data_IF_353579470690
#
_entry.id   IF_353579470690
#
_cell.length_a   1.000
_cell.length_b   1.000
_cell.length_c   1.000
_cell.angle_alpha   90.00
_cell.angle_beta   90.00
_cell.angle_gamma   90.00
#
_symmetry.space_group_name_H-M   'P 1'
#
loop_
_entity.id
_entity.type
_entity.pdbx_description
1 polymer ?
#
# COMPACT_ATOMS: atom_id res chain seq x y z
N UNK A 1 -9.15 -10.37 -22.65
CA UNK A 1 -9.37 -9.42 -21.78
C UNK A 1 -10.41 -8.57 -22.04
N UNK A 2 -11.33 -8.73 -21.36
CA UNK A 2 -12.16 -7.41 -21.63
C UNK A 2 -11.93 -6.20 -21.70
N UNK A 3 -12.45 -4.88 -22.31
CA UNK A 3 -12.03 -4.00 -22.76
C UNK A 3 -12.85 -3.09 -20.99
N UNK A 4 -11.36 -1.92 -20.80
CA UNK A 4 -11.52 -1.55 -19.09
C UNK A 4 -12.77 -0.81 -19.70
N UNK A 5 -13.89 -1.22 -18.25
CA UNK A 5 -14.62 -0.42 -17.88
C UNK A 5 -14.46 1.15 -17.56
N UNK A 6 -14.93 2.21 -18.47
CA UNK A 6 -14.75 3.27 -18.57
C UNK A 6 -14.92 3.80 -17.10
N UNK A 7 -14.40 4.64 -16.38
CA UNK A 7 -14.66 4.78 -15.00
C UNK A 7 -14.93 6.23 -15.17
N UNK A 8 -15.21 6.97 -14.09
CA UNK A 8 -15.97 8.47 -14.24
C UNK A 8 -15.15 8.57 -12.76
N UNK A 9 -13.84 9.51 -12.54
CA UNK A 9 -13.50 9.27 -11.08
C UNK A 9 -14.41 10.81 -10.03
N UNK A 10 -14.98 11.30 -10.94
CA UNK A 10 -15.99 12.60 -10.59
C UNK A 10 -16.79 11.93 -10.54
N UNK A 11 -17.64 10.83 -10.52
CA UNK A 11 -19.05 10.18 -9.82
C UNK A 11 -18.55 9.55 -8.71
N UNK A 12 -17.21 8.98 -8.10
CA UNK A 12 -16.67 7.99 -7.40
C UNK A 12 -17.67 8.51 -6.28
N UNK A 13 -18.49 7.15 -5.17
CA UNK A 13 -19.10 7.35 -4.51
C UNK A 13 -18.68 6.42 -3.38
N UNK A 14 -19.25 6.03 -2.35
CA UNK A 14 -19.25 5.07 -1.16
C UNK A 14 -20.27 3.99 -1.60
N UNK A 15 -20.08 2.73 -2.05
CA UNK A 15 -21.22 1.26 -2.34
C UNK A 15 -21.24 0.55 -1.15
N UNK A 16 -20.25 0.17 -0.49
CA UNK A 16 -20.55 -0.51 0.82
C UNK A 16 -20.00 -0.03 2.04
N UNK A 17 -20.38 -0.11 3.37
CA UNK A 17 -19.26 -0.41 4.64
C UNK A 17 -19.23 -1.09 5.09
N UNK A 18 -18.15 -1.56 5.57
CA UNK A 18 -18.22 -2.83 7.20
C UNK A 18 -17.49 -1.95 8.23
N UNK A 19 -18.28 -1.91 9.32
CA UNK A 19 -18.00 -1.37 10.74
C UNK A 19 -17.26 -2.54 11.59
N UNK A 20 -15.94 -2.20 11.82
CA UNK A 20 -15.26 -3.38 12.14
C UNK A 20 -15.29 -2.76 14.20
N UNK A 21 -15.34 -1.51 14.48
CA UNK A 21 -15.46 -1.19 15.75
C UNK A 21 -13.92 -0.42 16.13
N UNK A 22 -12.45 -1.31 15.81
CA UNK A 22 -10.95 -0.78 16.29
C UNK A 22 -10.63 -0.19 15.26
N UNK A 23 -10.13 1.16 15.24
CA UNK A 23 -9.28 1.51 13.95
C UNK A 23 -8.33 0.70 13.28
N UNK A 24 -9.08 1.11 11.41
CA UNK A 24 -8.21 0.30 10.46
C UNK A 24 -6.61 0.40 9.96
N UNK A 25 -5.94 0.06 9.55
CA UNK A 25 -4.70 -0.06 9.51
C UNK A 25 -3.95 -0.69 7.78
N UNK A 26 -4.68 -1.74 7.29
CA UNK A 26 -4.34 -1.69 6.06
C UNK A 26 -5.99 -2.67 5.23
N UNK A 27 -6.01 -2.60 4.13
CA UNK A 27 -7.04 -3.21 3.21
C UNK A 27 -6.52 -3.72 2.13
N UNK A 28 -6.74 -4.84 1.48
CA UNK A 28 -6.48 -5.46 0.57
C UNK A 28 -7.71 -6.44 0.01
N UNK A 29 -8.70 -6.26 -1.72
CA UNK A 29 -8.77 -6.83 -2.70
C UNK A 29 -8.06 -8.58 -2.61
N UNK A 30 -8.80 -9.54 -2.89
CA UNK A 30 -7.90 -10.59 -2.95
C UNK A 30 -8.50 -10.44 -4.71
N UNK A 31 -7.69 -11.67 -5.45
CA UNK A 31 -7.49 -11.42 -6.61
C UNK A 31 -8.77 -11.81 -7.34
N UNK A 32 -10.21 -12.16 -6.58
CA UNK A 32 -11.41 -12.47 -7.01
C UNK A 32 -11.83 -11.37 -7.20
N UNK A 33 -11.75 -10.73 -6.41
CA UNK A 33 -12.68 -9.80 -5.91
C UNK A 33 -13.81 -9.47 -5.05
N UNK A 34 -13.71 -10.86 -3.94
CA UNK A 34 -15.00 -11.06 -3.52
C UNK A 34 -14.73 -10.68 -2.26
N UNK A 35 -13.88 -10.93 -1.83
CA UNK A 35 -13.23 -10.59 -0.23
C UNK A 35 -12.36 -9.23 -0.72
N UNK A 36 -12.39 -8.83 0.74
CA UNK A 36 -11.83 -7.80 1.37
C UNK A 36 -10.98 -8.04 2.75
N UNK A 37 -9.37 -8.34 2.79
CA UNK A 37 -8.98 -8.22 4.08
C UNK A 37 -8.43 -7.39 4.16
N UNK A 38 -8.30 -6.92 5.83
CA UNK A 38 -8.16 -5.92 6.59
C UNK A 38 -7.24 -6.21 8.02
N UNK A 39 -6.44 -5.61 8.04
CA UNK A 39 -5.57 -5.68 9.34
C UNK A 39 -6.15 -4.26 10.17
N UNK A 40 -6.94 -4.62 11.90
CA UNK A 40 -6.93 -3.55 12.44
C UNK A 40 -6.47 -3.66 13.71
N UNK A 41 -6.47 -2.57 14.90
CA UNK A 41 -5.61 -2.39 15.76
C UNK A 41 -5.91 -3.03 17.21
N UNK A 42 -6.98 -4.10 16.84
CA UNK A 42 -6.82 -5.38 17.47
C UNK A 42 -6.11 -6.83 17.47
N UNK A 43 -5.07 -6.30 16.68
CA UNK A 43 -4.11 -7.76 16.63
C UNK A 43 -4.84 -8.18 15.48
N UNK A 44 -5.69 -8.01 15.13
CA UNK A 44 -6.15 -9.10 13.91
C UNK A 44 -6.04 -8.80 12.56
N UNK A 45 -6.21 -9.69 11.58
CA UNK A 45 -6.21 -9.71 10.73
C UNK A 45 -7.63 -10.02 9.82
N UNK A 46 -8.82 -9.81 9.67
CA UNK A 46 -10.30 -9.57 9.17
C UNK A 46 -10.48 -10.43 7.88
N UNK A 47 -11.36 -10.89 7.09
CA UNK A 47 -11.88 -11.57 5.69
C UNK A 47 -13.20 -10.65 5.73
N UNK A 48 -13.68 -10.02 4.87
CA UNK A 48 -14.82 -9.70 4.91
C UNK A 48 -15.25 -10.10 3.03
N UNK A 49 -16.56 -11.23 3.58
CA UNK A 49 -16.87 -11.42 1.99
C UNK A 49 -17.81 -10.02 1.80
N UNK A 50 -17.74 -9.80 0.43
CA UNK A 50 -18.13 -8.71 0.34
C UNK A 50 -20.19 -8.83 -0.30
N UNK A 51 -20.18 -10.13 -0.97
CA UNK A 51 -20.92 -10.12 -1.29
C UNK A 51 -22.36 -11.39 -0.11
N UNK A 52 -22.00 -11.62 0.79
CA UNK A 52 -22.32 -12.18 2.07
C UNK A 52 -22.85 -11.22 3.02
N UNK A 53 -22.02 -10.07 2.87
CA UNK A 53 -21.78 -9.22 3.83
C UNK A 53 -21.29 -9.97 5.07
N UNK A 54 -20.32 -10.86 5.67
CA UNK A 54 -19.91 -11.40 6.22
C UNK A 54 -18.45 -11.11 6.82
N UNK A 55 -17.74 -11.18 7.67
CA UNK A 55 -16.20 -11.53 8.41
C UNK A 55 -16.24 -12.55 9.15
N UNK A 56 -14.70 -12.84 8.99
CA UNK A 56 -14.02 -13.46 9.62
C UNK A 56 -12.27 -13.34 10.04
N UNK A 57 -12.32 -13.66 11.49
CA UNK A 57 -11.25 -13.62 11.83
C UNK A 57 -10.15 -13.99 10.82
N UNK A 58 -8.86 -14.29 11.20
CA UNK A 58 -7.54 -14.97 11.17
C UNK A 58 -6.90 -14.85 12.23
N UNK A 59 -7.06 -16.15 12.87
CA UNK A 59 -6.99 -16.03 14.17
C UNK A 59 -4.82 -16.48 14.12
N UNK A 60 -3.97 -16.16 14.79
CA UNK A 60 -3.11 -16.39 15.25
C UNK A 60 -1.84 -15.38 14.63
N UNK A 61 -2.14 -13.95 14.84
CA UNK A 61 -1.15 -12.65 14.46
C UNK A 61 -1.43 -12.07 15.90
N UNK A 62 -0.06 -11.38 16.75
CA UNK A 62 -0.09 -11.14 17.67
C UNK A 62 0.59 -9.67 17.70
N UNK A 63 0.40 -9.25 16.74
CA UNK A 63 0.51 -7.65 16.19
C UNK A 63 0.04 -7.19 15.32
N UNK A 64 -0.02 -6.11 15.36
CA UNK A 64 -0.54 -5.18 14.08
C UNK A 64 -0.05 -5.51 12.81
N UNK A 65 -1.20 -5.96 11.72
CA UNK A 65 -0.70 -6.68 10.40
C UNK A 65 -1.13 -5.24 9.38
N UNK A 66 0.28 -4.84 8.63
CA UNK A 66 0.21 -4.15 7.90
C UNK A 66 0.16 -4.33 6.00
N UNK A 67 1.16 -5.58 5.86
CA UNK A 67 1.47 -6.09 4.51
C UNK A 67 0.23 -7.38 4.71
N UNK A 68 -0.70 -7.66 3.36
CA UNK A 68 -1.47 -8.41 2.98
C UNK A 68 -0.87 -8.71 1.75
N UNK A 69 -0.78 -9.85 1.49
CA UNK A 69 -0.87 -10.24 -0.32
C UNK A 69 -1.19 -11.62 -0.25
N UNK A 70 -1.40 -12.11 -1.76
CA UNK A 70 -2.15 -13.12 -2.38
C UNK A 70 -1.26 -13.83 -3.20
N UNK A 71 -1.15 -15.32 -3.36
CA UNK A 71 -0.87 -16.16 -4.21
C UNK A 71 -1.43 -15.82 -5.67
N UNK A 72 -1.14 -16.03 -6.67
CA UNK A 72 -1.12 -15.66 -7.92
C UNK A 72 -2.49 -16.31 -8.31
N UNK A 73 -2.96 -17.75 -8.17
CA UNK A 73 -3.83 -18.07 -8.05
C UNK A 73 -5.35 -17.87 -6.81
N UNK A 74 -5.22 -17.23 -5.97
CA UNK A 74 -5.79 -16.42 -5.09
C UNK A 74 -6.23 -17.64 -4.06
N UNK A 75 -5.27 -18.46 -3.89
CA UNK A 75 -5.72 -19.89 -2.88
C UNK A 75 -5.04 -19.26 -1.60
N UNK A 76 -4.13 -18.46 -1.64
CA UNK A 76 -3.38 -18.31 -0.54
C UNK A 76 -3.30 -16.58 -0.03
N UNK A 77 -3.57 -16.46 0.96
CA UNK A 77 -3.60 -14.98 1.47
C UNK A 77 -2.13 -15.16 2.73
N UNK A 78 -1.25 -14.34 1.88
CA UNK A 78 -0.11 -14.11 3.01
C UNK A 78 -0.33 -12.42 4.24
N UNK A 79 0.01 -12.65 5.03
CA UNK A 79 -0.33 -11.57 6.18
C UNK A 79 1.57 -11.35 6.45
N UNK A 80 1.60 -10.44 7.18
CA UNK A 80 3.12 -10.04 7.54
C UNK A 80 2.69 -8.56 8.81
N UNK A 81 3.00 -8.95 10.08
CA UNK A 81 2.63 -7.79 11.09
C UNK A 81 4.12 -7.30 11.72
N UNK A 82 3.85 -6.46 12.32
CA UNK A 82 4.55 -5.86 13.26
C UNK A 82 5.33 -6.79 14.55
N UNK A 83 5.34 -8.51 14.46
CA UNK A 83 5.72 -9.19 15.20
C UNK A 83 7.13 -9.73 14.50
N UNK A 84 6.93 -9.21 13.26
CA UNK A 84 8.56 -10.19 12.45
C UNK A 84 8.04 -11.17 11.56
N UNK A 85 6.70 -11.43 11.84
CA UNK A 85 6.40 -12.85 11.26
C UNK A 85 5.46 -12.44 10.18
N UNK A 86 5.59 -13.52 8.83
CA UNK A 86 5.30 -13.94 7.61
C UNK A 86 4.23 -14.68 7.81
N UNK A 87 2.85 -15.26 7.57
CA UNK A 87 1.66 -15.87 7.91
C UNK A 87 1.03 -16.24 6.62
N UNK A 88 1.00 -17.66 6.23
CA UNK A 88 0.19 -17.68 4.95
C UNK A 88 -1.33 -18.26 5.51
N UNK A 89 -1.88 -18.04 5.13
CA UNK A 89 -4.05 -18.77 5.07
C UNK A 89 -4.16 -19.38 3.85
N UNK A 90 -4.98 -20.53 3.73
CA UNK A 90 -6.20 -20.58 2.72
C UNK A 90 -7.26 -19.52 2.82
N UNK A 91 -7.33 -18.51 1.47
CA UNK A 91 -7.96 -17.46 1.38
C UNK A 91 -9.41 -17.60 1.40
N UNK A 92 -9.60 -18.58 1.59
CA UNK A 92 -11.52 -18.75 1.27
C UNK A 92 -11.72 -19.62 2.86
N UNK A 93 -11.35 -20.01 3.27
CA UNK A 93 -11.03 -20.85 4.07
C UNK A 93 -12.70 -20.45 5.28
N UNK A 94 -13.59 -21.23 5.88
CA UNK A 94 -14.35 -20.56 6.70
C UNK A 94 -13.84 -20.61 8.08
N UNK A 95 -13.13 -21.60 8.60
CA UNK A 95 -11.82 -21.17 10.14
C UNK A 95 -10.81 -21.26 9.68
N UNK A 96 -9.97 -20.22 8.87
CA UNK A 96 -8.77 -19.98 8.63
C UNK A 96 -7.69 -20.17 10.26
N UNK A 97 -6.68 -21.11 9.88
CA UNK A 97 -5.89 -21.26 10.62
C UNK A 97 -4.23 -21.16 9.70
N UNK A 98 -3.61 -20.70 10.29
CA UNK A 98 -2.23 -20.43 9.80
C UNK A 98 -1.57 -21.62 9.29
N UNK A 99 -1.35 -22.02 7.72
CA UNK A 99 -1.07 -22.86 7.23
C UNK A 99 0.95 -22.86 7.20
N UNK A 100 1.56 -21.84 7.67
CA UNK A 100 2.59 -21.56 8.09
C UNK A 100 3.17 -20.48 8.37
N UNK A 101 4.06 -20.56 9.21
CA UNK A 101 4.62 -19.08 9.89
C UNK A 101 6.07 -19.13 9.83
N UNK A 102 6.25 -18.15 9.46
CA UNK A 102 7.92 -17.53 9.24
C UNK A 102 8.45 -16.20 9.72
N UNK A 103 9.51 -16.46 10.58
CA UNK A 103 10.12 -15.21 11.47
C UNK A 103 10.51 -14.50 10.29
N UNK A 104 10.68 -13.71 9.99
CA UNK A 104 11.24 -13.19 8.58
C UNK A 104 11.83 -11.83 9.10
N UNK A 105 11.67 -11.01 9.91
CA UNK A 105 12.26 -9.91 10.18
C UNK A 105 13.06 -9.83 11.87
N UNK A 106 13.41 -9.14 12.16
CA UNK A 106 13.98 -8.53 13.28
C UNK A 106 13.48 -7.13 13.83
N UNK A 107 12.14 -7.43 14.52
CA UNK A 107 11.51 -6.35 14.27
C UNK A 107 10.20 -6.03 13.17
N UNK A 108 9.87 -5.07 13.02
CA UNK A 108 8.05 -4.96 12.50
C UNK A 108 8.70 -5.40 10.67
N UNK A 109 7.62 -6.26 10.35
CA UNK A 109 7.85 -6.32 8.98
C UNK A 109 6.60 -5.10 8.53
N UNK A 110 7.04 -4.23 7.66
CA UNK A 110 6.27 -2.67 7.15
C UNK A 110 5.72 -3.06 6.24
N UNK A 111 5.78 -3.83 5.10
CA UNK A 111 5.44 -3.90 3.60
C UNK A 111 6.11 -5.71 2.94
N UNK A 112 4.75 -6.04 2.28
CA UNK A 112 5.13 -7.25 1.63
C UNK A 112 4.57 -7.01 -0.11
N UNK A 113 5.04 -7.86 -0.77
CA UNK A 113 5.00 -7.49 -2.49
C UNK A 113 4.71 -9.05 -2.65
N UNK A 114 3.99 -9.63 -3.67
CA UNK A 114 4.36 -10.71 -4.57
C UNK A 114 4.82 -10.28 -6.00
N UNK A 115 5.83 -11.17 -7.04
CA UNK A 115 5.96 -11.28 -7.80
C UNK A 115 4.99 -11.56 -8.79
N UNK A 116 4.89 -10.74 -9.91
CA UNK A 116 4.08 -10.98 -11.30
C UNK A 116 4.23 -11.89 -11.41
N UNK A 117 5.25 -13.14 -11.73
CA UNK A 117 5.23 -14.71 -11.91
C UNK A 117 4.39 -15.36 -10.34
N UNK A 118 4.32 -15.11 -9.56
CA UNK A 118 3.59 -15.07 -8.34
C UNK A 118 4.73 -16.14 -7.53
N UNK A 119 6.17 -16.08 -7.85
CA UNK A 119 6.99 -17.39 -7.48
C UNK A 119 7.98 -16.83 -6.42
N UNK A 120 7.74 -15.47 -6.26
CA UNK A 120 8.71 -14.76 -4.96
C UNK A 120 7.42 -13.97 -4.37
N UNK A 121 7.78 -13.81 -2.71
CA UNK A 121 7.34 -12.96 -2.07
C UNK A 121 8.35 -12.28 -1.39
N UNK A 122 8.35 -10.13 -1.92
CA UNK A 122 9.57 -9.57 -1.51
C UNK A 122 8.84 -9.11 0.25
N UNK A 123 9.52 -8.99 1.80
CA UNK A 123 9.33 -8.10 2.77
C UNK A 123 10.31 -7.15 3.09
N UNK A 124 10.08 -6.30 3.52
CA UNK A 124 10.59 -5.34 4.28
C UNK A 124 10.61 -4.77 5.52
N UNK A 125 11.24 -4.39 6.41
CA UNK A 125 10.96 -4.34 7.64
C UNK A 125 12.13 -3.30 8.46
N UNK A 126 11.83 -2.85 9.67
CA UNK A 126 12.22 -2.36 10.83
C UNK A 126 14.16 -2.51 10.67
N UNK A 127 14.44 -4.03 10.35
CA UNK A 127 15.50 -4.51 10.24
C UNK A 127 16.61 -3.81 9.14
N UNK A 128 15.91 -3.03 8.15
CA UNK A 128 16.25 -2.16 7.51
C UNK A 128 17.21 -3.06 6.26
N UNK A 129 15.94 -4.71 6.03
CA UNK A 129 16.33 -5.42 4.86
C UNK A 129 15.53 -5.37 4.20
N UNK A 130 15.47 -6.04 3.25
CA UNK A 130 14.75 -6.48 1.60
C UNK A 130 15.12 -8.14 2.04
N UNK A 131 14.18 -9.10 2.35
CA UNK A 131 14.45 -10.53 1.65
C UNK A 131 13.32 -10.25 0.74
N UNK A 132 13.78 -11.95 0.19
CA UNK A 132 12.86 -12.56 -0.89
C UNK A 132 13.10 -14.14 -0.49
N UNK A 133 11.50 -14.48 -0.73
CA UNK A 133 11.11 -16.17 -0.10
C UNK A 133 10.69 -16.81 -1.35
N UNK A 134 10.76 -17.69 -1.20
CA UNK A 134 9.53 -18.55 -2.06
C UNK A 134 8.13 -18.44 -2.11
N UNK A 135 7.10 -17.82 -2.59
CA UNK A 135 5.76 -18.12 -2.42
C UNK A 135 4.96 -20.03 -1.89
N UNK A 136 5.70 -20.57 -2.51
CA UNK A 136 5.06 -21.97 -2.43
C UNK A 136 5.72 -22.75 -0.86
N UNK A 137 6.77 -22.05 -0.31
CA UNK A 137 7.02 -23.02 0.78
C UNK A 137 7.44 -21.80 1.80
N UNK A 138 7.56 -20.61 1.50
CA UNK A 138 8.53 -19.60 2.37
C UNK A 138 9.51 -19.60 2.93
N UNK A 139 10.43 -20.54 1.84
CA UNK A 139 11.66 -20.83 2.16
C UNK A 139 12.55 -19.79 1.79
N UNK A 140 13.60 -18.71 2.35
CA UNK A 140 14.25 -17.94 2.10
C UNK A 140 15.01 -18.09 0.99
N UNK A 141 15.29 -16.93 -0.29
CA UNK A 141 15.77 -16.73 -1.37
C UNK A 141 16.77 -15.58 -1.38
N UNK A 142 16.82 -14.85 -1.06
CA UNK A 142 17.91 -13.81 -0.66
C UNK A 142 17.66 -12.70 0.47
N UNK A 143 19.09 -12.02 0.63
CA UNK A 143 18.57 -10.89 1.99
C UNK A 143 19.70 -10.17 1.24
N UNK A 144 18.87 -8.77 1.08
CA UNK A 144 19.64 -7.37 0.32
C UNK A 144 19.66 -6.72 1.46
N UNK A 145 21.00 -5.78 1.77
CA UNK A 145 21.29 -4.97 2.53
C UNK A 145 21.73 -3.64 1.58
N UNK A 146 21.45 -2.75 2.64
CA UNK A 146 22.11 -1.45 1.73
C UNK A 146 21.23 -0.25 2.67
N UNK A 147 19.65 -0.24 2.40
CA UNK A 147 19.04 0.83 3.74
C UNK A 147 19.92 1.08 5.17
N UNK A 148 19.64 2.38 5.33
CA UNK A 148 20.14 3.21 6.42
C UNK A 148 18.92 3.34 7.65
N UNK A 149 18.05 2.89 6.97
CA UNK A 149 16.75 3.42 7.67
C UNK A 149 15.59 1.83 7.71
N UNK A 150 14.81 2.59 8.30
CA UNK A 150 13.44 1.23 8.18
C UNK A 150 13.29 1.52 6.79
N UNK A 151 12.97 0.02 6.55
CA UNK A 151 12.31 0.27 4.78
C UNK A 151 10.74 -0.30 5.04
N UNK A 152 9.89 1.11 4.46
CA UNK A 152 8.36 1.35 4.96
C UNK A 152 8.04 0.62 3.85
N UNK A 153 8.20 0.17 2.30
CA UNK A 153 7.29 -0.21 1.51
C UNK A 153 8.45 -1.34 0.42
N UNK A 154 7.34 -2.24 -0.55
CA UNK A 154 8.30 -2.72 -1.56
C UNK A 154 7.56 -2.77 -2.40
N UNK A 155 7.84 -2.51 -3.87
CA UNK A 155 6.96 -3.63 -4.90
C UNK A 155 7.81 -3.88 -6.11
N UNK A 156 7.25 -4.77 -6.85
CA UNK A 156 8.20 -5.56 -8.16
C UNK A 156 7.30 -4.65 -9.09
N UNK A 157 8.64 -4.45 -10.20
CA UNK A 157 8.04 -4.16 -11.40
C UNK A 157 7.33 -4.43 -11.86
N UNK A 158 6.61 -4.60 -13.08
CA UNK A 158 5.21 -5.53 -13.57
C UNK A 158 6.28 -6.57 -14.49
N UNK A 159 7.15 -6.40 -15.05
CA UNK A 159 7.78 -7.64 -15.87
C UNK A 159 8.69 -8.41 -14.84
N UNK A 160 8.76 -8.68 -13.69
CA UNK A 160 9.53 -9.41 -12.37
C UNK A 160 11.03 -9.21 -12.09
N UNK A 161 11.38 -8.27 -13.12
CA UNK A 161 13.20 -8.32 -13.47
C UNK A 161 13.95 -7.52 -11.92
N UNK A 162 12.30 -6.41 -11.58
CA UNK A 162 12.94 -5.63 -10.66
C UNK A 162 12.19 -5.41 -9.67
N UNK A 163 12.76 -5.13 -8.03
CA UNK A 163 11.97 -4.59 -7.39
C UNK A 163 12.68 -3.51 -7.02
N UNK A 164 11.35 -2.49 -6.36
CA UNK A 164 12.07 -1.04 -5.53
C UNK A 164 11.65 -1.30 -4.19
N UNK A 165 12.28 -1.04 -3.13
CA UNK A 165 12.35 -0.69 -1.87
C UNK A 165 12.02 0.60 -1.15
N UNK A 166 11.09 0.97 -0.21
CA UNK A 166 11.45 3.07 0.21
C UNK A 166 11.90 3.07 1.34
N UNK A 167 12.89 3.67 2.08
CA UNK A 167 12.92 4.08 3.44
C UNK A 167 12.29 5.28 3.92
N UNK A 168 12.46 5.53 5.36
CA UNK A 168 12.15 6.59 6.15
C UNK A 168 12.28 7.67 5.93
N UNK A 169 13.56 8.03 4.87
CA UNK A 169 14.31 9.19 4.53
C UNK A 169 13.52 9.00 2.58
N UNK A 170 12.62 8.30 2.26
CA UNK A 170 12.15 8.49 1.00
C UNK A 170 13.46 8.22 0.18
N UNK A 171 14.29 7.39 0.63
CA UNK A 171 15.62 7.11 -0.47
C UNK A 171 14.68 5.49 -1.19
N UNK A 172 14.65 5.46 -2.46
CA UNK A 172 14.36 4.44 -2.92
C UNK A 172 15.36 3.22 -4.26
N UNK A 173 15.41 2.09 -3.91
CA UNK A 173 16.54 1.37 -4.16
C UNK A 173 16.27 0.17 -5.33
N UNK A 174 16.66 0.46 -5.81
CA UNK A 174 16.15 -0.41 -6.97
C UNK A 174 17.24 -2.06 -6.89
N UNK A 175 16.13 -2.92 -6.99
CA UNK A 175 17.47 -3.88 -6.78
C UNK A 175 16.76 -5.22 -7.84
N UNK A 176 17.59 -5.80 -8.40
CA UNK A 176 17.52 -7.13 -9.55
C UNK A 176 17.03 -8.41 -8.73
N UNK A 177 15.77 -8.48 -9.30
CA UNK A 177 15.57 -9.88 -8.94
C UNK A 177 15.71 -10.69 -8.95
N UNK A 178 16.76 -11.27 -9.78
CA UNK A 178 17.06 -12.74 -10.19
C UNK A 178 18.41 -12.77 -9.03
N UNK A 179 19.26 -11.79 -8.57
CA UNK A 179 20.66 -11.59 -8.19
C UNK A 179 20.36 -10.88 -6.93
N UNK A 180 19.46 -10.10 -6.61
CA UNK A 180 19.48 -9.36 -5.21
C UNK A 180 20.94 -7.93 -5.34
N UNK A 181 21.40 -7.79 -6.97
CA UNK A 181 22.35 -6.82 -6.76
C UNK A 181 21.64 -5.45 -6.72
N UNK A 182 22.54 -4.42 -5.92
CA UNK A 182 21.45 -3.17 -5.87
C UNK A 182 21.78 -2.39 -7.69
N UNK A 183 20.84 -1.98 -8.10
CA UNK A 183 20.85 -0.58 -9.13
C UNK A 183 20.81 0.44 -8.62
N UNK A 184 19.91 1.46 -9.39
CA UNK A 184 19.63 2.46 -9.45
C UNK A 184 19.01 2.92 -7.87
N UNK A 185 19.28 4.25 -7.47
CA UNK A 185 18.72 4.51 -6.39
C UNK A 185 18.32 5.97 -6.31
N UNK A 186 16.95 5.92 -5.98
CA UNK A 186 15.95 7.48 -6.47
C UNK A 186 16.19 7.64 -4.88
N UNK A 187 15.62 9.30 -4.76
CA UNK A 187 14.66 9.98 -3.76
C UNK A 187 14.03 10.96 -4.01
N UNK A 188 12.68 10.74 -3.38
CA UNK A 188 11.65 11.46 -3.14
C UNK A 188 11.87 12.32 -2.63
N UNK A 189 12.91 13.50 -2.32
CA UNK A 189 13.09 14.39 -1.82
C UNK A 189 12.29 15.25 -0.85
N UNK A 190 10.92 15.41 -1.64
CA UNK A 190 9.59 16.43 -1.55
C UNK A 190 8.95 15.48 -0.62
N UNK A 191 9.31 14.69 0.01
CA UNK A 191 8.37 13.74 0.68
C UNK A 191 9.27 13.29 2.27
N UNK A 192 10.39 14.22 2.04
CA UNK A 192 11.52 13.65 3.78
C UNK A 192 11.75 14.88 3.80
N UNK A 193 11.67 15.36 5.37
CA UNK A 193 11.77 16.45 6.02
C UNK A 193 12.33 15.92 7.30
N UNK A 194 14.29 16.24 7.91
CA UNK A 194 14.79 16.58 9.05
C UNK A 194 14.36 17.82 9.71
N UNK A 195 13.57 17.46 11.29
CA UNK A 195 13.05 18.40 12.07
C UNK A 195 14.01 18.53 13.00
N UNK A 196 14.63 20.01 12.52
CA UNK A 196 15.79 20.48 13.76
C UNK A 196 15.62 20.71 15.18
N UNK A 197 14.14 21.11 15.68
CA UNK A 197 13.40 21.18 17.17
C UNK A 197 13.33 19.89 17.53
N UNK A 198 12.82 18.90 16.88
CA UNK A 198 12.42 18.05 17.50
C UNK A 198 13.50 17.06 17.18
N UNK A 199 14.83 17.01 16.52
CA UNK A 199 15.72 16.22 16.00
C UNK A 199 15.36 14.98 15.70
N UNK A 200 14.37 14.86 14.90
CA UNK A 200 13.61 13.52 14.00
C UNK A 200 13.40 14.07 12.58
N UNK A 201 13.58 12.54 12.06
CA UNK A 201 13.59 12.25 10.15
C UNK A 201 12.24 12.23 10.46
N UNK A 202 11.74 13.17 9.58
CA UNK A 202 9.76 13.19 9.27
C UNK A 202 9.91 12.61 7.60
N UNK A 203 9.14 11.85 7.69
CA UNK A 203 8.82 11.09 5.76
C UNK A 203 8.46 10.02 5.94
N UNK A 204 9.10 8.91 5.25
CA UNK A 204 8.57 7.22 4.71
C UNK A 204 8.08 7.40 3.30
N UNK A 205 7.84 6.40 2.62
CA UNK A 205 7.36 5.85 2.01
C UNK A 205 6.24 5.02 1.84
N UNK A 206 5.02 6.10 2.32
CA UNK A 206 4.10 4.91 2.59
C UNK A 206 3.53 4.13 1.79
N UNK A 207 3.15 4.33 0.38
CA UNK A 207 2.97 3.58 -0.42
C UNK A 207 3.92 3.61 -1.90
N UNK A 208 4.23 2.38 -2.69
CA UNK A 208 4.84 2.19 -3.65
C UNK A 208 3.77 1.44 -5.09
N UNK A 209 3.98 2.06 -6.01
CA UNK A 209 3.06 1.36 -7.02
C UNK A 209 3.92 1.68 -8.73
N UNK A 210 3.36 0.48 -9.25
CA UNK A 210 4.36 0.71 -11.13
C UNK A 210 2.56 1.06 -11.59
N UNK A 211 2.77 1.67 -12.74
CA UNK A 211 1.59 1.48 -14.04
C UNK A 211 2.02 0.46 -14.36
N UNK A 212 0.99 -0.22 -14.61
CA UNK A 212 0.83 -1.82 -15.56
C UNK A 212 2.22 -1.90 -16.70
N UNK A 213 2.03 -0.86 -17.08
CA UNK A 213 3.16 -0.40 -18.79
C UNK A 213 4.49 -0.89 -18.42
N UNK A 214 4.75 -0.79 -16.82
CA UNK A 214 6.08 -0.26 -16.06
C UNK A 214 7.00 0.76 -16.56
N UNK A 215 6.13 1.57 -17.10
CA UNK A 215 6.66 3.18 -17.27
C UNK A 215 6.98 4.07 -16.14
N UNK A 216 5.84 3.99 -14.96
CA UNK A 216 6.00 5.10 -14.43
C UNK A 216 5.88 4.42 -12.70
N UNK A 217 6.74 4.53 -11.83
CA UNK A 217 6.85 4.64 -10.21
C UNK A 217 6.17 6.07 -9.78
N UNK A 218 5.37 5.34 -9.08
CA UNK A 218 5.33 6.11 -7.73
C UNK A 218 5.01 5.84 -6.55
N UNK A 219 5.03 7.25 -5.57
CA UNK A 219 5.21 7.03 -4.38
C UNK A 219 4.55 7.83 -3.69
N UNK A 220 4.30 7.40 -2.56
CA UNK A 220 3.26 8.25 -1.53
C UNK A 220 3.73 8.64 -0.18
N UNK A 221 3.65 9.86 0.32
CA UNK A 221 3.93 10.17 1.57
C UNK A 221 3.53 11.63 2.01
N UNK A 222 4.32 12.38 2.76
CA UNK A 222 3.61 13.88 3.47
C UNK A 222 5.35 14.57 2.95
N UNK A 223 4.44 15.94 2.68
CA UNK A 223 5.14 16.90 2.05
C UNK A 223 5.07 17.96 2.93
N UNK A 224 5.95 19.28 3.15
CA UNK A 224 5.26 20.73 3.36
C UNK A 224 5.05 20.03 5.09
N UNK A 225 6.01 19.63 5.77
CA UNK A 225 5.84 19.28 7.04
C UNK A 225 6.44 20.88 8.16
N UNK A 226 5.73 21.14 8.95
CA UNK A 226 5.95 21.92 9.96
C UNK A 226 5.48 21.61 10.99
N UNK A 227 5.51 20.71 11.71
CA UNK A 227 4.84 20.06 12.77
C UNK A 227 5.29 18.57 12.68
N UNK A 228 5.52 17.65 13.40
CA UNK A 228 5.95 15.87 13.34
C UNK A 228 5.04 15.62 13.84
N UNK A 229 4.68 16.12 15.47
CA UNK A 229 4.01 15.32 16.22
C UNK A 229 2.25 15.63 15.79
N UNK A 230 1.85 16.88 15.26
CA UNK A 230 0.49 17.06 15.22
C UNK A 230 0.26 16.86 13.31
N UNK A 231 0.97 16.12 12.97
CA UNK A 231 1.01 15.26 11.74
C UNK A 231 0.29 16.79 10.63
N UNK A 232 1.12 17.65 10.92
CA UNK A 232 1.16 18.85 9.83
C UNK A 232 1.95 19.13 8.92
N UNK A 233 1.17 18.41 7.79
CA UNK A 233 1.79 18.68 6.11
C UNK A 233 0.95 18.27 5.19
N UNK A 234 1.14 18.04 4.37
CA UNK A 234 0.22 17.62 3.07
C UNK A 234 0.48 16.52 2.07
N UNK A 235 -0.48 15.88 2.07
CA UNK A 235 -0.55 14.42 1.34
C UNK A 235 0.39 15.33 0.25
N UNK A 236 0.82 13.71 -0.89
CA UNK A 236 2.08 13.98 -1.71
C UNK A 236 1.73 12.82 -2.52
N UNK A 237 1.98 12.76 -3.73
CA UNK A 237 2.40 11.73 -4.84
C UNK A 237 3.92 11.87 -5.25
N UNK A 238 4.45 11.45 -5.64
CA UNK A 238 5.93 11.74 -6.47
C UNK A 238 5.86 10.52 -7.54
N UNK A 239 6.06 11.07 -9.12
CA UNK A 239 6.23 10.30 -9.89
C UNK A 239 7.34 10.17 -10.77
N UNK A 240 7.72 9.24 -10.58
CA UNK A 240 9.20 9.17 -11.61
C UNK A 240 9.12 8.48 -12.53
N UNK A 241 9.46 8.79 -14.06
CA UNK A 241 9.68 7.99 -15.16
C UNK A 241 10.91 6.60 -14.96
N UNK A 242 10.18 5.76 -15.29
CA UNK A 242 11.04 4.40 -14.77
C UNK A 242 12.18 4.24 -15.53
N UNK A 243 12.55 4.71 -16.66
CA UNK A 243 13.92 4.33 -17.73
C UNK A 243 14.73 5.49 -17.10
N UNK A 244 14.34 6.82 -16.99
CA UNK A 244 15.57 7.55 -16.88
C UNK A 244 15.61 7.16 -15.43
N UNK A 245 14.44 7.48 -14.40
CA UNK A 245 14.58 7.66 -13.40
C UNK A 245 14.23 9.04 -12.47
N UNK A 246 13.66 9.86 -13.23
CA UNK A 246 13.76 11.25 -13.28
C UNK A 246 12.57 11.41 -12.71
N UNK A 247 11.96 12.14 -11.72
CA UNK A 247 10.94 13.47 -11.18
C UNK A 247 10.36 13.80 -12.47
N UNK A 248 8.71 13.16 -12.61
CA UNK A 248 7.84 13.75 -13.83
C UNK A 248 6.91 14.76 -13.35
N UNK A 249 6.33 14.19 -11.99
CA UNK A 249 5.47 15.01 -11.57
C UNK A 249 5.06 15.17 -9.96
N UNK A 250 4.70 15.84 -9.03
CA UNK A 250 4.49 16.04 -7.54
C UNK A 250 3.32 16.43 -7.94
N UNK A 251 2.02 14.85 -7.27
CA UNK A 251 1.00 15.54 -6.94
C UNK A 251 0.36 16.15 -5.44
N UNK A 252 -0.44 17.02 -5.42
CA UNK A 252 -0.62 18.00 -4.39
C UNK A 252 -2.01 18.07 -4.40
N UNK A 253 -2.73 18.16 -3.24
CA UNK A 253 -4.09 18.35 -2.77
C UNK A 253 -4.04 20.19 -2.38
N UNK A 254 -5.19 20.42 -3.58
CA UNK A 254 -5.15 22.19 -3.78
C UNK A 254 -5.65 22.76 -2.07
N UNK A 255 -6.70 22.15 -1.36
CA UNK A 255 -7.08 22.12 -0.56
C UNK A 255 -5.77 22.31 1.00
N UNK A 256 -4.65 21.48 0.60
CA UNK A 256 -3.33 21.78 1.57
C UNK A 256 -3.91 20.79 2.96
N UNK A 257 -4.63 20.13 3.12
CA UNK A 257 -5.39 19.39 4.45
C UNK A 257 -4.08 19.16 4.94
N UNK A 258 -4.07 18.87 6.47
CA UNK A 258 -3.30 18.36 7.22
C UNK A 258 -3.39 16.99 7.54
N UNK A 259 -2.70 16.24 6.27
CA UNK A 259 -2.79 14.67 5.94
C UNK A 259 -1.69 14.05 5.76
N UNK A 260 -1.44 12.99 5.76
CA UNK A 260 -0.26 12.00 4.62
C UNK A 260 -1.56 11.43 3.42
N UNK A 261 -0.73 10.85 2.77
CA UNK A 261 -0.60 9.98 1.59
C UNK A 261 -0.36 8.99 2.06
N UNK A 262 -1.45 8.44 2.40
CA UNK A 262 -1.22 6.54 3.04
C UNK A 262 -1.55 5.20 1.83
N UNK A 263 -2.43 5.62 1.27
CA UNK A 263 -2.34 4.52 -0.15
C UNK A 263 -2.06 5.26 -1.46
N UNK A 264 -2.44 4.74 -2.22
CA UNK A 264 -1.68 5.14 -3.23
C UNK A 264 -1.92 4.22 -4.64
N UNK A 265 -2.82 4.31 -5.66
CA UNK A 265 -3.09 3.51 -7.11
C UNK A 265 -2.82 4.31 -8.71
N UNK A 266 -1.99 3.71 -9.17
CA UNK A 266 -1.40 3.97 -10.47
C UNK A 266 -3.00 3.11 -11.61
N UNK A 267 -3.83 3.98 -11.47
CA UNK A 267 -4.89 3.21 -12.56
C UNK A 267 -4.29 2.73 -14.07
N UNK A 268 -5.04 2.32 -15.10
CA UNK A 268 -4.29 1.91 -16.31
C UNK A 268 -5.28 3.14 -17.13
N UNK A 269 -5.95 3.89 -16.90
CA UNK A 269 -6.40 4.77 -17.20
C UNK A 269 -5.63 6.34 -17.64
N UNK A 270 -4.72 6.29 -16.93
CA UNK A 270 -3.52 6.77 -16.37
C UNK A 270 -3.73 8.01 -15.29
N UNK A 271 -4.75 7.90 -14.41
CA UNK A 271 -5.15 8.46 -13.37
C UNK A 271 -4.45 8.13 -12.26
N UNK A 272 -3.60 9.23 -11.25
CA UNK A 272 -3.24 8.55 -10.11
C UNK A 272 -4.23 8.60 -8.93
N UNK A 273 -4.46 7.85 -7.80
CA UNK A 273 -5.65 7.90 -7.09
C UNK A 273 -4.66 7.94 -5.73
N UNK A 274 -4.76 8.65 -4.81
CA UNK A 274 -4.55 8.63 -3.44
C UNK A 274 -5.53 8.29 -2.45
N UNK A 275 -5.25 8.04 -1.67
CA UNK A 275 -6.12 7.99 -0.13
C UNK A 275 -5.39 8.81 0.97
N UNK A 276 -5.71 10.11 1.64
CA UNK A 276 -5.48 10.82 2.84
C UNK A 276 -6.06 10.53 4.00
N UNK A 277 -5.25 10.25 5.30
CA UNK A 277 -5.76 10.34 6.32
C UNK A 277 -4.90 11.36 7.52
N UNK A 278 -5.47 12.39 8.17
CA UNK A 278 -4.94 12.81 9.39
C UNK A 278 -5.77 14.08 10.16
N UNK A 279 -5.27 14.76 10.99
CA UNK A 279 -6.10 15.31 11.91
C UNK A 279 -7.31 16.55 10.74
N UNK A 280 -6.78 16.48 9.32
CA UNK A 280 -7.29 16.86 7.88
C UNK A 280 -9.00 16.61 7.87
N UNK A 281 -8.75 15.43 8.28
CA UNK A 281 -10.02 14.31 7.53
C UNK A 281 -9.49 13.42 6.75
N UNK A 282 -10.03 13.06 6.38
CA UNK A 282 -10.31 11.57 5.11
C UNK A 282 -10.78 11.77 4.09
N UNK A 283 -9.59 11.91 2.89
CA UNK A 283 -9.54 12.17 1.22
C UNK A 283 -9.45 11.15 0.61
N UNK A 284 -10.08 11.01 -1.07
CA UNK A 284 -9.47 10.21 -2.06
C UNK A 284 -9.21 11.63 -2.68
N UNK A 285 -8.07 11.07 -3.53
CA UNK A 285 -7.32 12.52 -4.39
C UNK A 285 -7.80 11.91 -5.92
N UNK A 286 -7.95 12.28 -7.16
CA UNK A 286 -7.75 11.51 -8.41
C UNK A 286 -7.14 12.91 -8.78
N UNK A 287 -5.74 12.63 -9.61
CA UNK A 287 -5.01 13.66 -10.32
C UNK A 287 -4.76 12.85 -11.57
N UNK A 288 -4.65 13.65 -12.78
CA UNK A 288 -4.39 13.42 -14.09
C UNK A 288 -3.05 13.11 -14.35
N UNK A 289 -2.30 12.50 -15.28
CA UNK A 289 -0.76 12.40 -15.68
C UNK A 289 -0.36 14.30 -16.11
N UNK A 290 0.77 13.97 -15.85
CA UNK A 290 1.67 15.93 -15.74
C UNK A 290 0.60 16.64 -15.15
N UNK A 291 -0.63 16.20 -13.93
CA UNK A 291 -0.83 18.02 -13.56
C UNK A 291 -0.58 17.99 -11.63
N UNK A 292 0.01 18.79 -11.21
CA UNK A 292 0.17 18.83 -9.82
C UNK A 292 -0.97 18.61 -8.84
N UNK A 293 -2.27 19.56 -9.34
CA UNK A 293 -3.33 19.42 -8.25
C UNK A 293 -4.15 18.23 -9.18
N UNK A 294 -5.27 17.90 -7.88
CA UNK A 294 -5.88 17.01 -8.13
C UNK A 294 -7.20 17.51 -9.11
N UNK A 295 -7.93 16.77 -9.78
CA UNK A 295 -8.96 17.33 -11.05
C UNK A 295 -10.43 16.86 -9.75
N UNK A 296 -10.25 15.93 -9.10
CA UNK A 296 -11.40 15.43 -7.94
C UNK A 296 -11.00 15.28 -7.25
N UNK A 297 -11.80 15.44 -6.03
CA UNK A 297 -11.57 14.68 -4.71
C UNK A 297 -13.06 14.13 -4.01
N UNK A 298 -13.12 13.22 -3.18
CA UNK A 298 -14.08 12.64 -2.31
C UNK A 298 -13.55 13.15 -1.19
N UNK A 299 -14.64 13.74 0.20
CA UNK A 299 -14.19 13.93 1.59
C UNK A 299 -14.53 12.45 1.82
N UNK A 300 -13.97 11.43 2.93
CA UNK A 300 -14.87 10.76 3.48
C UNK A 300 -14.90 11.03 5.12
N UNK A 301 -15.25 10.18 5.56
CA UNK A 301 -16.24 10.36 6.70
C UNK A 301 -14.75 10.35 7.94
N UNK A 302 -13.45 9.61 7.83
CA UNK A 302 -13.20 9.61 8.53
C UNK A 302 -11.82 9.31 7.72
N UNK A 303 -10.37 9.32 8.52
CA UNK A 303 -8.95 9.23 8.16
C UNK A 303 -9.08 7.86 7.32
N UNK A 304 -8.57 8.03 5.39
CA UNK A 304 -8.02 6.79 5.47
C UNK A 304 -6.89 6.49 5.60
N UNK A 305 -6.47 5.24 5.64
CA UNK A 305 -5.18 4.31 6.28
C UNK A 305 -4.48 3.98 5.43
N UNK A 306 -4.99 3.15 4.66
CA UNK A 306 -4.75 2.42 3.26
C UNK A 306 -6.12 2.56 1.93
N UNK A 307 -5.31 2.45 0.65
CA UNK A 307 -6.30 2.32 -0.12
C UNK A 307 -5.77 0.89 -0.81
N UNK A 308 -6.48 -0.17 -1.91
CA UNK A 308 -6.40 -0.88 -2.50
C UNK A 308 -7.58 -0.87 -3.91
N UNK A 309 -6.85 -0.74 -4.91
CA UNK A 309 -7.57 -0.66 -6.48
C UNK A 309 -8.23 -2.56 -6.61
N UNK A 310 -9.34 -2.49 -6.61
CA UNK A 310 -9.93 -3.44 -7.05
C UNK A 310 -9.82 -4.45 -8.20
N UNK A 311 -9.63 -5.92 -8.36
CA UNK A 311 -9.17 -6.34 -9.69
C UNK A 311 -9.98 -5.63 -11.41
N UNK A 312 -10.88 -5.41 -10.61
CA UNK A 312 -12.23 -4.83 -11.89
C UNK A 312 -11.91 -3.74 -12.35
N UNK A 313 -10.56 -2.97 -11.94
CA UNK A 313 -10.26 -1.38 -11.50
C UNK A 313 -11.11 -0.46 -11.82
N UNK A 314 -12.62 -0.62 -10.78
CA UNK A 314 -13.96 0.01 -10.45
C UNK A 314 -13.39 0.21 -9.12
N UNK A 315 -13.87 -0.38 -8.16
CA UNK A 315 -14.02 -0.39 -7.16
C UNK A 315 -12.66 -0.02 -6.36
N UNK A 316 -12.60 0.67 -5.26
CA UNK A 316 -11.42 0.70 -4.49
C UNK A 316 -12.20 0.80 -3.14
N UNK A 317 -11.27 -0.28 -2.19
CA UNK A 317 -11.60 -0.31 -0.92
C UNK A 317 -10.03 0.60 -0.08
N UNK A 318 -10.84 0.92 0.65
CA UNK A 318 -10.38 1.74 1.63
C UNK A 318 -10.41 1.58 3.43
N UNK A 319 -9.08 1.55 3.99
CA UNK A 319 -8.99 1.05 5.44
C UNK A 319 -9.35 2.73 5.96
N UNK A 320 -10.41 2.99 7.21
CA UNK A 320 -9.91 4.22 8.52
C UNK A 320 -9.61 4.01 9.59
N UNK A 321 -9.89 5.03 10.31
CA UNK A 321 -9.30 5.38 11.74
C UNK A 321 -10.46 4.82 12.37
N UNK A 322 -11.72 4.98 11.95
CA UNK A 322 -12.92 4.94 12.64
C UNK A 322 -13.50 3.71 12.52
N UNK A 323 -12.61 2.82 12.19
CA UNK A 323 -12.79 1.01 12.32
C UNK A 323 -13.58 0.69 11.20
N UNK A 324 -13.84 1.49 9.88
CA UNK A 324 -14.85 1.28 8.64
C UNK A 324 -14.08 0.97 7.44
N UNK A 325 -14.16 -0.61 6.89
CA UNK A 325 -14.17 -0.79 5.61
C UNK A 325 -14.55 -0.08 5.03
N UNK A 326 -14.57 0.67 3.84
CA UNK A 326 -15.48 1.44 2.53
C UNK A 326 -14.69 0.84 1.41
N UNK A 327 -15.68 0.58 0.65
CA UNK A 327 -16.19 0.18 -1.01
C UNK A 327 -16.40 1.61 -1.54
N UNK A 328 -16.07 2.11 -2.81
CA UNK A 328 -15.96 3.48 -3.37
C UNK A 328 -16.00 2.57 -5.00
N UNK A 329 -17.25 3.10 -5.51
CA UNK A 329 -17.20 3.00 -6.69
C UNK A 329 -16.69 4.17 -7.63
N UNK A 330 -16.24 4.02 -8.51
CA UNK A 330 -15.66 5.40 -9.67
C UNK A 330 -16.58 5.27 -10.95
N UNK A 331 -18.14 5.17 -11.10
CA UNK A 331 -18.79 5.51 -11.84
C UNK A 331 -20.21 5.86 -11.88
N UNK A 332 -20.59 6.63 -12.46
CA UNK A 332 -22.38 6.72 -12.47
C UNK A 332 -23.09 5.87 -11.01
N UNK A 333 -24.03 6.44 -10.33
CA UNK A 333 -24.74 5.85 -9.43
C UNK A 333 -25.42 5.10 -10.84
N UNK A 334 -25.65 3.90 -10.22
CA UNK A 334 -26.66 3.01 -11.05
C UNK A 334 -28.72 3.55 -10.74
#
# INVERSE_FOLDING_TARGET
>A
MAAPSKIDATKTHVVQELKHGNPLISCRFDPSGRFVFYGAQDYQVWRWDTKQNKKVALQGTDAWVRGIAFSKDGTQTITAGYDGRLVWWETAATAPKPLRTVEAHHGWVRAIAVSPDGTLLASVGNDKLVKLWTMADGKPVRTMSGHQHHVYNVAFHPDGSRLVSGDLKCHLFEWETATGKAGRRLQAKSLYKYDGGFKADIGGVRAIDFSDDGKQLAVSGITNVTNAFACVGNPSVVIFDWKTGKETAKHLAKAKPRAVAWGLALHPSGITIGAAGGPGGGFLYFWKKGQANEFHQVKMKDSARDLDLSPDRIHLATAHYDGVVRISRMTKKA
#
